data_IF_484680864085
#
_entry.id   IF_484680864085
#
_cell.length_a   1.000
_cell.length_b   1.000
_cell.length_c   1.000
_cell.angle_alpha   90.00
_cell.angle_beta   90.00
_cell.angle_gamma   90.00
#
_symmetry.space_group_name_H-M   'P 1'
#
loop_
_entity.id
_entity.type
_entity.pdbx_description
1 polymer ?
#
# COMPACT_ATOMS: atom_id res chain seq x y z
N UNK A 1 -9.53 -2.54 -11.94
CA UNK A 1 -7.89 -2.98 -11.25
C UNK A 1 -7.34 -2.77 -10.31
N UNK A 2 -7.20 -1.72 -9.97
CA UNK A 2 -7.06 -1.49 -8.28
C UNK A 2 -8.49 -2.00 -7.91
N UNK A 3 -7.91 -2.94 -6.90
CA UNK A 3 -9.02 -3.47 -5.79
C UNK A 3 -9.73 -2.64 -4.90
N UNK A 4 -10.62 -2.58 -4.75
CA UNK A 4 -11.12 -1.51 -3.61
C UNK A 4 -10.37 -2.00 -2.25
N UNK A 5 -9.71 -0.50 -1.21
CA UNK A 5 -8.92 -1.08 -0.47
C UNK A 5 -10.02 -0.38 0.71
N UNK A 6 -10.03 -1.22 1.97
CA UNK A 6 -11.25 -1.20 2.90
C UNK A 6 -10.45 -0.91 4.33
N UNK A 7 -10.73 0.42 5.40
CA UNK A 7 -10.46 -0.32 6.82
C UNK A 7 -10.94 -1.31 7.41
N UNK A 8 -10.10 -1.87 8.30
CA UNK A 8 -10.37 -3.47 9.17
C UNK A 8 -10.72 -3.22 10.21
N UNK A 9 -11.02 -4.51 11.02
CA UNK A 9 -11.54 -4.52 12.10
C UNK A 9 -10.60 -3.96 13.71
N UNK A 10 -9.38 -3.91 12.78
CA UNK A 10 -8.61 -2.92 13.91
C UNK A 10 -8.04 -2.05 13.57
N UNK A 11 -8.72 -0.81 12.54
CA UNK A 11 -8.50 0.47 12.46
C UNK A 11 -8.22 1.24 13.36
N UNK A 12 -9.80 0.78 14.07
CA UNK A 12 -9.39 1.77 15.53
C UNK A 12 -8.15 2.14 16.40
N UNK A 13 -7.79 0.73 16.69
CA UNK A 13 -6.47 0.60 17.09
C UNK A 13 -5.43 1.89 16.68
N UNK A 14 -5.29 1.42 15.23
CA UNK A 14 -4.30 1.88 14.71
C UNK A 14 -4.56 3.45 14.47
N UNK A 15 -5.99 4.37 14.81
CA UNK A 15 -6.07 5.24 15.15
C UNK A 15 -5.88 5.94 16.02
N UNK A 16 -6.31 5.50 17.38
CA UNK A 16 -5.63 5.16 18.84
C UNK A 16 -4.93 5.33 19.26
N UNK A 17 -4.35 4.65 18.21
CA UNK A 17 -2.13 4.48 18.49
C UNK A 17 -1.17 5.96 17.97
N UNK A 18 -2.30 6.50 16.57
CA UNK A 18 -1.70 7.49 16.29
C UNK A 18 -2.05 8.88 16.84
N UNK A 19 -3.08 9.04 17.77
CA UNK A 19 -3.34 9.83 18.26
C UNK A 19 -2.39 10.02 20.44
N UNK A 20 -2.00 8.33 20.60
CA UNK A 20 -1.17 8.58 21.23
C UNK A 20 0.22 9.20 21.07
N UNK A 21 0.70 8.74 19.75
CA UNK A 21 2.08 8.89 19.12
C UNK A 21 1.99 10.68 19.24
N UNK A 22 0.77 11.38 18.47
CA UNK A 22 0.57 13.00 18.41
C UNK A 22 0.72 13.39 19.68
N UNK A 23 -0.18 12.97 20.73
CA UNK A 23 -0.60 13.51 22.19
C UNK A 23 0.83 13.55 22.91
N UNK A 24 1.91 12.43 22.60
CA UNK A 24 2.71 11.90 23.19
C UNK A 24 4.35 13.42 22.90
N UNK A 25 4.24 12.92 21.68
CA UNK A 25 4.84 13.95 20.34
C UNK A 25 4.79 15.78 20.93
N UNK A 26 3.48 15.92 20.84
CA UNK A 26 2.68 17.30 21.38
C UNK A 26 3.84 17.74 22.72
N UNK A 27 3.29 16.63 23.46
CA UNK A 27 3.91 16.90 25.27
C UNK A 27 5.34 17.30 25.31
N UNK A 28 5.98 16.38 24.61
CA UNK A 28 7.76 16.82 24.11
C UNK A 28 8.22 18.06 23.71
N UNK A 29 7.25 18.64 23.02
CA UNK A 29 7.24 20.05 22.52
C UNK A 29 6.44 20.78 23.17
N UNK A 30 6.71 21.08 24.45
CA UNK A 30 5.63 22.16 25.65
C UNK A 30 7.06 22.81 26.14
N UNK A 31 6.77 23.83 26.01
CA UNK A 31 8.13 24.62 26.73
C UNK A 31 8.37 24.29 28.12
N UNK A 32 7.69 23.54 28.70
CA UNK A 32 7.10 23.21 30.37
C UNK A 32 8.04 21.49 30.53
N UNK A 33 7.96 21.15 29.21
CA UNK A 33 8.60 19.91 29.23
C UNK A 33 10.08 19.61 29.73
N UNK A 34 10.77 19.39 30.53
CA UNK A 34 12.16 19.18 30.42
C UNK A 34 12.36 17.59 29.76
N UNK A 35 13.67 17.33 30.02
CA UNK A 35 14.39 16.00 29.95
C UNK A 35 14.41 15.00 30.91
N UNK A 36 14.02 15.53 32.51
CA UNK A 36 13.60 15.29 33.79
C UNK A 36 12.41 14.99 34.07
N UNK A 37 11.49 15.29 33.36
CA UNK A 37 9.89 15.30 33.06
C UNK A 37 9.87 14.19 32.30
N UNK A 38 10.41 13.73 31.37
CA UNK A 38 10.38 12.40 30.84
C UNK A 38 10.58 11.44 31.94
N UNK A 39 9.25 11.05 32.72
CA UNK A 39 9.75 9.83 33.73
C UNK A 39 8.14 9.33 33.77
N UNK A 40 8.09 7.93 34.54
CA UNK A 40 6.90 7.45 34.91
C UNK A 40 5.45 8.21 35.00
N UNK A 41 5.74 8.49 36.25
CA UNK A 41 4.98 9.99 36.59
C UNK A 41 4.78 10.99 35.88
N UNK A 42 5.30 11.06 34.93
CA UNK A 42 5.51 12.45 34.23
C UNK A 42 4.42 12.40 33.36
N UNK A 43 3.90 11.19 32.66
CA UNK A 43 3.46 10.46 31.39
C UNK A 43 2.10 10.44 32.33
N UNK A 44 1.87 10.43 33.49
CA UNK A 44 0.75 10.06 34.24
C UNK A 44 -0.64 11.18 32.98
N UNK A 45 -2.07 10.73 33.55
CA UNK A 45 -2.88 11.47 32.97
C UNK A 45 -2.54 12.78 33.85
N UNK A 46 -3.06 13.95 33.41
CA UNK A 46 -3.71 14.24 31.96
C UNK A 46 -2.78 14.52 31.29
N UNK A 47 -1.72 14.19 30.91
CA UNK A 47 -0.55 13.90 29.76
C UNK A 47 -0.89 13.34 28.68
N UNK A 48 -1.21 11.88 28.99
CA UNK A 48 -1.57 10.66 28.41
C UNK A 48 -3.31 10.53 28.46
N UNK A 49 -4.16 10.39 27.99
CA UNK A 49 -5.66 10.09 28.21
C UNK A 49 -5.72 9.00 29.17
N UNK A 50 -5.35 7.98 29.71
CA UNK A 50 -5.47 6.90 30.48
C UNK A 50 -4.44 6.81 31.16
N UNK A 51 -4.24 6.03 32.22
CA UNK A 51 -2.83 4.94 33.18
C UNK A 51 -2.14 4.10 32.35
N UNK A 52 -3.58 3.03 31.45
CA UNK A 52 -3.07 2.19 30.83
C UNK A 52 -1.94 2.82 29.82
N UNK A 53 -2.42 3.85 28.88
CA UNK A 53 -1.58 4.24 28.23
C UNK A 53 -0.22 4.83 28.38
N UNK A 54 -0.53 5.53 29.51
CA UNK A 54 1.02 5.86 30.19
C UNK A 54 1.65 4.58 30.74
N UNK A 55 1.38 3.66 31.06
CA UNK A 55 1.80 2.70 31.70
C UNK A 55 2.78 1.60 30.80
N UNK A 56 1.88 1.55 29.39
CA UNK A 56 2.58 1.15 28.33
C UNK A 56 3.68 1.48 28.00
N UNK A 57 3.38 3.15 27.57
CA UNK A 57 4.44 4.10 26.93
C UNK A 57 5.24 4.07 27.72
N UNK A 58 5.15 4.13 29.05
CA UNK A 58 6.55 3.81 29.66
C UNK A 58 7.72 2.70 29.54
N UNK A 59 7.03 1.76 29.76
CA UNK A 59 7.42 0.44 28.84
C UNK A 59 7.84 0.14 27.90
N UNK A 60 7.68 0.81 26.97
CA UNK A 60 7.87 0.91 25.89
C UNK A 60 9.22 1.84 25.51
N UNK A 61 8.70 3.12 25.90
CA UNK A 61 10.36 3.96 26.22
C UNK A 61 11.60 2.91 26.80
N UNK A 62 11.84 2.29 27.81
CA UNK A 62 12.83 1.64 27.66
C UNK A 62 13.45 0.52 27.07
N UNK A 63 12.91 0.58 26.04
CA UNK A 63 13.32 -0.57 24.94
C UNK A 63 14.17 0.09 24.25
N UNK A 64 15.27 -0.57 23.88
CA UNK A 64 16.87 -0.19 22.48
C UNK A 64 15.87 -0.20 21.18
N UNK A 65 16.52 0.59 20.49
CA UNK A 65 16.44 0.26 18.87
C UNK A 65 18.02 1.25 18.60
N UNK A 66 18.99 0.62 17.80
CA UNK A 66 19.95 1.12 17.46
C UNK A 66 21.12 1.55 18.32
N UNK A 67 21.02 0.89 19.27
CA UNK A 67 21.95 1.47 20.83
C UNK A 67 21.54 2.15 21.91
N UNK A 68 20.31 2.80 21.25
CA UNK A 68 19.95 3.64 22.62
C UNK A 68 18.31 3.32 22.81
N UNK A 69 17.92 3.84 24.06
CA UNK A 69 16.91 3.87 24.68
C UNK A 69 15.71 4.39 24.15
N UNK A 70 15.00 4.16 23.94
CA UNK A 70 13.97 5.18 23.46
C UNK A 70 13.11 6.50 24.03
N UNK A 71 13.56 6.07 25.53
CA UNK A 71 13.57 6.98 26.69
C UNK A 71 14.58 8.62 26.25
N UNK A 72 16.17 7.79 26.32
CA UNK A 72 17.24 8.86 25.94
C UNK A 72 16.94 9.70 24.63
N UNK A 73 15.83 8.95 23.71
CA UNK A 73 15.49 9.84 22.45
C UNK A 73 14.36 11.16 22.82
N UNK A 74 13.75 10.54 23.82
CA UNK A 74 11.95 11.27 24.25
C UNK A 74 12.79 12.46 25.07
N UNK A 75 13.67 11.93 25.54
CA UNK A 75 14.66 13.06 26.77
C UNK A 75 15.01 14.16 25.94
N UNK A 76 15.91 13.60 24.56
CA UNK A 76 16.32 14.64 23.77
C UNK A 76 15.47 15.67 23.17
N UNK A 77 14.59 15.20 23.01
CA UNK A 77 13.20 16.09 22.10
C UNK A 77 12.79 16.57 23.12
N UNK A 78 12.56 16.36 24.69
CA UNK A 78 11.85 17.12 25.69
C UNK A 78 13.29 18.31 25.84
N UNK A 79 14.52 18.19 25.88
CA UNK A 79 15.73 18.73 26.05
C UNK A 79 15.51 20.03 24.68
N UNK A 80 14.94 19.60 23.84
CA UNK A 80 15.34 21.08 22.27
C UNK A 80 14.89 22.47 22.92
N UNK A 81 15.62 23.35 22.51
CA UNK A 81 15.34 24.98 22.47
C UNK A 81 13.95 25.29 21.72
N UNK A 82 13.25 25.79 22.71
CA UNK A 82 11.68 26.44 22.37
C UNK A 82 11.37 26.67 21.13
N UNK A 83 11.97 27.32 20.05
CA UNK A 83 11.92 27.55 18.39
C UNK A 83 11.39 26.55 18.01
N UNK A 84 12.68 24.99 18.52
CA UNK A 84 13.02 23.55 17.59
C UNK A 84 11.47 22.66 18.39
N UNK A 85 11.24 23.11 18.96
CA UNK A 85 10.03 22.79 19.51
C UNK A 85 8.41 22.78 19.18
N UNK A 86 8.51 24.45 18.77
CA UNK A 86 7.67 25.37 18.09
C UNK A 86 7.08 24.83 17.10
N UNK A 87 8.63 24.48 16.17
CA UNK A 87 8.47 23.79 14.91
C UNK A 87 8.00 22.31 14.77
N UNK A 88 8.63 21.82 15.60
CA UNK A 88 8.18 20.20 15.58
C UNK A 88 6.76 19.89 15.57
N UNK A 89 6.24 20.70 16.89
CA UNK A 89 5.10 21.07 17.04
C UNK A 89 3.84 21.03 16.01
N UNK A 90 4.32 22.22 15.28
CA UNK A 90 3.44 22.81 13.96
C UNK A 90 3.00 21.80 13.08
N UNK A 91 4.71 20.98 12.76
CA UNK A 91 5.12 19.62 11.86
C UNK A 91 3.97 18.56 12.23
N UNK A 92 4.31 18.59 13.68
CA UNK A 92 3.11 16.93 14.17
C UNK A 92 1.69 17.45 13.53
N UNK A 93 1.27 18.26 14.17
CA UNK A 93 -0.03 18.92 13.79
C UNK A 93 -0.73 18.90 12.55
N UNK A 94 0.48 19.03 11.72
CA UNK A 94 0.14 19.00 10.08
C UNK A 94 0.28 17.84 9.45
N UNK A 95 1.23 17.18 10.25
CA UNK A 95 1.47 15.64 9.65
C UNK A 95 0.45 14.50 10.17
N UNK A 96 -0.17 14.88 11.31
CA UNK A 96 -1.37 14.09 12.23
C UNK A 96 -2.56 14.35 11.19
N UNK A 97 -2.86 15.25 10.49
CA UNK A 97 -3.77 15.92 10.06
C UNK A 97 -3.89 14.99 8.27
N UNK A 98 -3.48 14.69 8.01
CA UNK A 98 -3.33 13.63 6.41
C UNK A 98 -4.47 13.82 5.73
N UNK A 99 -5.98 13.10 6.37
CA UNK A 99 -7.09 13.36 5.54
C UNK A 99 -7.36 14.68 4.96
N UNK A 100 -7.04 15.83 5.52
CA UNK A 100 -7.38 17.36 5.28
C UNK A 100 -6.84 17.73 4.41
N UNK A 101 -5.24 17.05 3.79
CA UNK A 101 -4.69 17.21 2.14
C UNK A 101 -5.62 16.83 1.08
N UNK A 102 -6.23 15.98 1.62
CA UNK A 102 -6.62 15.70 0.47
C UNK A 102 -8.64 16.43 -0.06
N UNK A 103 -8.59 16.80 0.62
CA UNK A 103 -10.10 17.66 1.08
C UNK A 103 -9.58 18.66 -0.77
N UNK A 104 -10.49 18.93 -1.39
CA UNK A 104 -10.81 21.02 -2.33
C UNK A 104 -10.16 21.79 -1.80
N UNK A 105 -9.40 22.10 -2.32
CA UNK A 105 -8.94 23.50 -1.73
C UNK A 105 -7.51 23.38 -0.67
N UNK A 106 -7.16 22.53 -0.69
CA UNK A 106 -6.23 22.13 0.88
C UNK A 106 -4.88 22.83 0.32
N UNK A 107 -4.03 23.30 1.20
CA UNK A 107 -2.58 23.91 1.06
C UNK A 107 -1.87 22.39 0.77
N UNK A 108 -0.12 23.25 1.23
CA UNK A 108 0.47 22.59 0.75
C UNK A 108 1.35 21.45 2.75
N UNK A 109 1.55 20.05 2.05
CA UNK A 109 1.89 19.10 3.10
C UNK A 109 3.25 19.74 3.77
N UNK A 110 3.78 19.55 4.52
CA UNK A 110 5.30 19.69 5.01
C UNK A 110 6.19 18.52 4.61
N UNK A 111 6.65 18.77 4.12
CA UNK A 111 7.83 17.48 3.08
C UNK A 111 9.37 18.17 3.58
N UNK A 112 9.68 18.79 3.95
CA UNK A 112 10.99 19.66 5.08
C UNK A 112 11.03 18.80 6.42
N UNK A 113 12.12 18.80 6.82
CA UNK A 113 12.12 17.82 8.52
C UNK A 113 12.37 19.37 9.56
N UNK A 114 11.22 19.08 10.08
CA UNK A 114 11.37 20.49 11.37
C UNK A 114 12.48 21.35 12.03
N UNK A 115 13.31 20.19 11.91
CA UNK A 115 14.74 20.24 13.14
C UNK A 115 15.54 20.59 11.58
N UNK A 116 16.78 21.66 12.24
CA UNK A 116 17.69 21.60 11.58
C UNK A 116 18.77 20.88 11.85
N UNK A 117 18.81 19.87 12.60
CA UNK A 117 19.82 18.78 13.67
C UNK A 117 19.50 17.61 13.13
N UNK A 118 20.55 16.92 12.43
CA UNK A 118 20.27 15.74 11.64
C UNK A 118 19.70 14.68 12.91
N UNK A 119 20.28 15.01 14.24
CA UNK A 119 20.40 14.12 14.85
C UNK A 119 19.20 14.33 15.83
N UNK A 120 18.59 15.33 16.22
CA UNK A 120 17.65 15.51 16.76
C UNK A 120 15.83 15.47 16.35
N UNK A 121 16.24 15.22 14.90
CA UNK A 121 15.42 14.52 13.64
C UNK A 121 15.67 12.86 13.54
N UNK A 122 16.78 12.25 13.74
CA UNK A 122 16.66 11.15 13.82
C UNK A 122 16.11 10.63 15.24
N UNK A 123 16.48 11.23 15.99
CA UNK A 123 15.92 10.61 17.69
C UNK A 123 14.45 10.61 17.52
N UNK A 124 13.86 11.91 17.08
CA UNK A 124 12.13 11.55 16.57
C UNK A 124 11.97 10.62 15.34
N UNK A 125 13.07 10.50 14.64
CA UNK A 125 12.06 9.45 13.40
C UNK A 125 12.31 7.81 14.30
N UNK A 126 13.15 7.92 14.81
CA UNK A 126 13.41 6.21 15.40
C UNK A 126 12.85 6.22 16.53
N UNK A 127 12.02 7.37 17.49
CA UNK A 127 11.01 7.24 18.67
C UNK A 127 10.11 6.93 17.55
N UNK A 128 9.69 7.55 16.80
CA UNK A 128 8.44 7.17 16.14
C UNK A 128 8.40 5.83 15.44
N UNK A 129 9.06 5.71 14.31
CA UNK A 129 9.21 4.55 14.04
C UNK A 129 9.09 2.93 14.66
N UNK A 130 9.22 3.47 15.97
CA UNK A 130 9.63 2.44 16.67
C UNK A 130 8.11 1.74 17.33
N UNK A 131 7.26 2.85 17.58
CA UNK A 131 5.43 2.16 17.34
C UNK A 131 5.12 1.38 16.29
N UNK A 132 5.99 1.28 15.20
CA UNK A 132 5.56 0.50 14.52
C UNK A 132 6.83 -0.57 14.21
N UNK A 133 7.62 -0.96 14.42
CA UNK A 133 8.30 -2.03 14.47
C UNK A 133 9.01 -2.74 15.76
N UNK A 134 8.24 -2.01 16.93
CA UNK A 134 8.66 -2.64 18.28
C UNK A 134 7.15 -2.90 18.69
N UNK A 135 6.44 -1.54 18.57
CA UNK A 135 4.95 -1.35 19.50
C UNK A 135 4.11 -1.91 19.19
N UNK A 136 3.87 -1.95 17.27
CA UNK A 136 2.68 -2.56 16.68
C UNK A 136 3.28 -4.21 16.46
N UNK A 137 4.13 -4.83 16.77
CA UNK A 137 5.02 -5.95 16.54
C UNK A 137 4.54 -6.61 17.82
N UNK A 138 4.40 -6.10 18.97
CA UNK A 138 4.59 -6.81 19.96
C UNK A 138 3.10 -6.66 20.80
N UNK A 139 2.49 -5.85 20.30
CA UNK A 139 1.00 -5.08 20.82
C UNK A 139 0.81 -3.88 21.12
N UNK A 140 0.29 -3.12 20.55
CA UNK A 140 -0.19 -1.84 20.96
C UNK A 140 -1.20 -1.77 22.39
N UNK A 141 -1.52 -0.46 23.00
CA UNK A 141 -2.49 -0.10 24.44
C UNK A 141 -3.69 -0.72 24.22
N UNK A 142 -4.17 -1.17 22.84
CA UNK A 142 -5.64 -0.69 22.35
C UNK A 142 -6.15 -2.34 21.89
N UNK A 143 -7.27 -2.32 22.70
CA UNK A 143 -8.37 -3.74 21.26
C UNK A 143 -8.47 -2.79 19.92
N UNK A 144 -9.20 -4.17 19.49
CA UNK A 144 -9.62 -3.87 17.61
C UNK A 144 -10.44 -2.55 17.69
N UNK A 145 -11.45 -2.28 18.68
CA UNK A 145 -12.18 -0.99 18.40
C UNK A 145 -11.54 0.42 19.27
N UNK A 146 -10.28 0.55 19.51
CA UNK A 146 -9.54 1.54 19.94
C UNK A 146 -9.95 1.83 21.82
N UNK A 147 -10.16 0.85 22.45
CA UNK A 147 -10.22 0.46 23.60
C UNK A 147 -8.76 0.33 24.31
N UNK A 148 -8.63 1.66 25.17
CA UNK A 148 -7.36 0.93 25.89
C UNK A 148 -7.50 -0.38 26.68
N UNK A 149 -6.33 -0.94 26.75
CA UNK A 149 -5.66 -2.35 27.16
C UNK A 149 -4.31 -2.35 27.31
N UNK A 150 -4.36 -3.31 28.95
CA UNK A 150 -3.52 -3.98 29.58
C UNK A 150 -2.63 -5.08 29.11
N UNK A 151 -3.44 -5.86 28.78
CA UNK A 151 -3.34 -7.35 27.51
C UNK A 151 -4.10 -7.22 26.35
N UNK A 152 -3.67 -8.12 25.77
CA UNK A 152 -4.41 -8.47 24.18
C UNK A 152 -4.45 -7.28 23.17
N UNK A 153 -3.27 -6.71 23.15
CA UNK A 153 -2.83 -5.35 22.13
C UNK A 153 -2.96 -5.97 20.99
N UNK A 154 -3.57 -5.10 20.19
CA UNK A 154 -3.41 -5.15 17.94
C UNK A 154 -2.70 -5.61 17.73
N UNK A 155 -1.89 -6.31 17.32
CA UNK A 155 -0.54 -7.09 16.36
C UNK A 155 -0.45 -6.35 15.42
N UNK A 156 1.08 -6.28 14.68
CA UNK A 156 1.06 -6.60 13.57
C UNK A 156 0.61 -7.77 12.29
N UNK A 157 0.81 -8.61 13.28
CA UNK A 157 0.10 -10.37 12.82
C UNK A 157 -1.53 -10.24 12.48
N UNK A 158 -2.52 -9.46 13.80
CA UNK A 158 -3.80 -9.27 13.35
C UNK A 158 -3.85 -8.35 12.80
N UNK A 159 -3.96 -7.47 12.10
CA UNK A 159 -3.48 -6.33 11.45
C UNK A 159 -3.44 -7.35 9.70
N UNK A 160 -2.65 -7.98 9.49
CA UNK A 160 -2.29 -8.77 8.08
C UNK A 160 -3.39 -9.59 8.13
N UNK A 161 -3.67 -10.23 8.99
CA UNK A 161 -4.85 -11.53 9.07
C UNK A 161 -6.24 -10.68 9.00
N UNK A 162 -6.33 -9.90 9.66
CA UNK A 162 -7.54 -8.94 8.95
C UNK A 162 -7.24 -8.07 7.65
N UNK A 163 -6.92 -7.79 7.31
CA UNK A 163 -6.45 -7.24 6.02
C UNK A 163 -6.63 -8.21 5.30
N UNK A 164 -6.02 -9.38 5.25
CA UNK A 164 -6.48 -10.84 4.32
C UNK A 164 -7.50 -11.05 4.15
N UNK A 165 -8.05 -10.81 5.26
CA UNK A 165 -9.99 -11.79 5.28
C UNK A 165 -10.56 -10.64 4.95
N UNK A 166 -10.56 -8.94 4.87
CA UNK A 166 -11.42 -8.23 4.43
C UNK A 166 -11.52 -8.35 2.80
N UNK A 167 -10.25 -8.37 2.44
CA UNK A 167 -9.55 -7.95 0.43
C UNK A 167 -9.74 -9.26 0.28
N UNK A 168 -10.15 -10.75 0.73
CA UNK A 168 -10.33 -11.51 0.23
C UNK A 168 -11.29 -12.01 -0.75
N UNK A 169 -11.30 -12.46 -2.09
CA UNK A 169 -12.10 -12.29 -3.04
C UNK A 169 -12.50 -14.12 -3.49
N UNK A 170 -11.75 -15.13 -2.77
CA UNK A 170 -12.41 -16.28 -2.68
C UNK A 170 -12.59 -16.61 -1.02
N UNK A 171 -13.64 -17.22 -0.62
CA UNK A 171 -13.64 -17.45 0.88
C UNK A 171 -12.67 -18.78 1.33
N UNK A 172 -12.24 -19.46 0.17
CA UNK A 172 -11.57 -20.55 0.35
C UNK A 172 -10.04 -20.56 0.78
N UNK A 173 -9.62 -20.71 1.79
CA UNK A 173 -8.62 -20.25 2.62
C UNK A 173 -7.31 -20.98 1.66
N UNK A 174 -7.23 -21.82 1.08
CA UNK A 174 -6.11 -22.31 -0.19
C UNK A 174 -6.26 -21.13 -1.48
N UNK A 175 -7.40 -20.53 -2.03
CA UNK A 175 -7.45 -19.57 -2.83
C UNK A 175 -6.24 -18.63 -3.00
N UNK A 176 -6.05 -18.01 -4.32
CA UNK A 176 -4.75 -17.44 -4.36
C UNK A 176 -4.94 -16.12 -4.06
N UNK A 177 -4.42 -15.37 -3.29
CA UNK A 177 -4.85 -13.68 -2.78
C UNK A 177 -4.65 -12.85 -3.29
N UNK A 178 -4.99 -11.67 -4.05
CA UNK A 178 -4.84 -10.80 -5.01
C UNK A 178 -4.40 -9.55 -4.59
N UNK A 179 -2.80 -9.00 -4.80
CA UNK A 179 -2.57 -7.88 -4.47
C UNK A 179 -3.41 -6.35 -5.09
N UNK A 180 -3.88 -5.32 -3.94
CA UNK A 180 -5.24 -4.56 -4.08
C UNK A 180 -4.19 -3.46 -4.93
N UNK A 181 -3.38 -3.41 -5.33
CA UNK A 181 -2.23 -2.05 -6.16
C UNK A 181 -2.29 -2.95 -7.48
N UNK A 182 -1.95 -4.14 -7.43
CA UNK A 182 -1.55 -4.59 -9.32
C UNK A 182 -2.35 -5.70 -9.26
N UNK A 183 -3.54 -5.96 -8.94
CA UNK A 183 -4.35 -7.24 -9.33
C UNK A 183 -3.44 -7.98 -9.96
N UNK A 184 -2.06 -8.18 -9.00
CA UNK A 184 -1.63 -9.64 -9.41
C UNK A 184 -1.48 -10.18 -8.21
N UNK A 185 -0.69 -11.65 -8.12
CA UNK A 185 -0.23 -12.28 -6.49
C UNK A 185 -0.02 -11.45 -5.37
N UNK A 186 -0.92 -11.40 -4.09
CA UNK A 186 -0.20 -10.80 -3.25
C UNK A 186 1.10 -11.50 -2.76
N UNK A 187 0.98 -12.64 -2.77
CA UNK A 187 2.38 -13.58 -2.11
C UNK A 187 2.02 -14.03 -1.28
N UNK A 188 3.58 -15.11 -0.84
CA UNK A 188 3.14 -15.48 0.51
C UNK A 188 4.08 -14.44 1.47
N UNK A 189 4.65 -13.28 1.50
CA UNK A 189 5.15 -12.55 2.48
C UNK A 189 4.54 -11.23 1.40
N UNK A 190 3.90 -10.76 2.07
CA UNK A 190 3.43 -9.57 1.63
C UNK A 190 3.72 -8.50 2.48
N UNK A 191 4.09 -7.32 2.34
CA UNK A 191 4.45 -6.63 3.59
C UNK A 191 3.39 -5.48 3.38
N UNK A 192 3.35 -4.32 4.98
CA UNK A 192 2.88 -3.55 5.19
C UNK A 192 3.04 -2.27 4.84
N UNK A 193 2.78 -1.98 3.85
CA UNK A 193 3.55 -1.04 3.06
C UNK A 193 3.27 0.53 4.17
N UNK A 194 3.85 1.22 4.07
CA UNK A 194 3.03 2.83 4.39
C UNK A 194 2.87 3.87 2.88
N UNK A 195 1.65 3.66 2.72
CA UNK A 195 1.54 5.00 1.65
C UNK A 195 2.56 5.88 1.05
N UNK A 196 2.41 6.82 2.27
CA UNK A 196 3.36 7.78 2.69
C UNK A 196 4.84 7.58 3.50
N UNK A 197 5.40 7.30 2.91
CA UNK A 197 6.98 6.76 3.51
C UNK A 197 7.03 7.16 5.23
N UNK A 198 6.99 6.69 5.85
CA UNK A 198 7.86 6.38 7.32
C UNK A 198 8.66 7.00 7.34
N UNK A 199 9.66 6.84 6.58
CA UNK A 199 10.90 7.71 6.82
C UNK A 199 10.95 8.72 6.47
N UNK A 200 10.04 9.42 5.79
CA UNK A 200 9.82 10.99 5.52
C UNK A 200 9.09 11.34 6.74
N UNK A 201 7.95 10.62 6.98
CA UNK A 201 7.03 11.10 7.74
C UNK A 201 6.32 9.83 9.38
N UNK A 202 7.40 9.99 9.72
CA UNK A 202 7.42 8.88 11.06
C UNK A 202 6.01 8.80 12.17
N UNK A 203 5.35 10.01 11.90
CA UNK A 203 4.62 9.82 12.67
C UNK A 203 3.39 8.99 12.40
N UNK A 204 3.46 8.90 10.97
CA UNK A 204 3.04 7.76 10.11
C UNK A 204 2.70 6.68 10.38
N UNK A 205 3.37 6.20 10.74
CA UNK A 205 3.97 4.58 10.96
C UNK A 205 3.08 3.33 11.02
N UNK A 206 1.83 3.87 12.40
CA UNK A 206 0.67 3.22 12.49
C UNK A 206 -0.34 3.71 12.37
N UNK A 207 -0.57 4.76 11.15
CA UNK A 207 -1.74 5.29 10.81
C UNK A 207 -2.30 4.42 9.78
N UNK A 208 -3.80 4.50 10.71
CA UNK A 208 -4.63 3.31 9.91
C UNK A 208 -4.97 4.07 8.20
N UNK A 209 -5.09 4.83 8.20
CA UNK A 209 -4.85 5.51 6.47
C UNK A 209 -4.14 5.66 5.96
N UNK A 210 -2.83 5.38 6.34
CA UNK A 210 -1.35 5.12 5.53
C UNK A 210 -0.93 3.42 6.10
N UNK A 211 -1.95 2.34 6.06
CA UNK A 211 -1.30 1.33 6.42
C UNK A 211 -2.07 0.35 5.12
N UNK A 212 -1.88 -0.48 4.49
CA UNK A 212 -1.89 -1.63 3.58
C UNK A 212 -1.06 -2.48 2.93
N UNK A 213 -1.93 -3.36 3.07
CA UNK A 213 -1.05 -4.96 2.35
C UNK A 213 -0.94 -5.32 1.23
N UNK A 214 0.74 -5.14 0.58
CA UNK A 214 0.86 -4.82 -0.87
C UNK A 214 1.67 -6.29 -0.93
N UNK A 215 1.75 -6.83 -2.25
CA UNK A 215 2.78 -7.67 -2.55
C UNK A 215 4.21 -7.12 -2.57
N UNK A 216 5.27 -7.44 -2.40
CA UNK A 216 6.73 -7.38 -2.12
C UNK A 216 7.26 -6.93 -3.35
N UNK A 217 6.98 -6.86 -4.58
CA UNK A 217 7.33 -6.28 -5.94
C UNK A 217 6.75 -5.01 -5.84
N UNK A 218 4.87 -4.76 -5.74
CA UNK A 218 5.01 -3.11 -5.27
C UNK A 218 5.36 -2.82 -4.75
N UNK A 219 5.70 -2.67 -3.31
CA UNK A 219 6.19 -2.40 -2.36
C UNK A 219 7.51 -2.00 -2.32
N UNK A 220 8.31 -2.97 -3.31
CA UNK A 220 9.88 -2.57 -2.99
C UNK A 220 10.40 -1.65 -4.24
N UNK A 221 11.76 -1.23 -4.14
CA UNK A 221 12.62 -0.87 -5.44
C UNK A 221 12.68 -2.05 -6.63
N UNK A 222 12.48 -1.28 -8.03
CA UNK A 222 12.12 -0.10 -8.19
C UNK A 222 11.07 0.55 -8.64
N UNK A 223 9.74 -0.02 -8.27
CA UNK A 223 8.47 0.23 -7.82
C UNK A 223 8.26 1.20 -6.81
N UNK A 224 7.54 1.35 -5.62
CA UNK A 224 7.45 2.58 -4.50
C UNK A 224 8.50 2.51 -3.67
N UNK A 225 9.02 1.27 -3.06
CA UNK A 225 10.20 1.65 -2.15
C UNK A 225 9.94 2.72 -1.18
N UNK A 226 10.49 3.97 -0.80
CA UNK A 226 10.69 5.15 -0.69
C UNK A 226 10.68 6.43 -1.33
N UNK A 227 9.89 6.20 -2.43
CA UNK A 227 9.21 7.31 -3.19
C UNK A 227 8.38 8.47 -2.92
N UNK A 228 8.79 9.02 -3.00
CA UNK A 228 7.44 10.10 -2.32
C UNK A 228 5.82 10.14 -2.91
N UNK A 229 4.85 10.27 -2.41
CA UNK A 229 3.75 10.18 -3.02
C UNK A 229 2.60 11.13 -2.92
N UNK A 230 3.11 12.73 -3.02
CA UNK A 230 2.96 13.78 -3.34
C UNK A 230 4.07 14.68 -4.14
N UNK A 231 3.69 15.48 -5.03
CA UNK A 231 4.07 16.31 -5.81
C UNK A 231 4.66 17.96 -4.53
N UNK A 232 5.81 17.88 -4.45
CA UNK A 232 6.03 19.03 -3.60
C UNK A 232 5.48 19.42 -2.12
N UNK A 233 4.37 17.80 -1.98
CA UNK A 233 3.87 18.31 -0.83
C UNK A 233 2.22 18.67 -1.23
N UNK A 234 1.95 18.58 -2.58
CA UNK A 234 0.26 18.38 -2.76
C UNK A 234 -0.06 16.77 -3.33
N UNK A 235 -1.20 16.33 -2.62
CA UNK A 235 -1.70 15.45 -3.09
C UNK A 235 -2.21 15.22 -4.16
N UNK A 236 -2.34 16.62 -4.97
CA UNK A 236 -3.42 16.91 -5.91
C UNK A 236 -3.78 15.96 -7.11
N UNK A 237 -2.47 15.73 -7.84
CA UNK A 237 -2.07 14.11 -8.65
C UNK A 237 -1.72 13.34 -8.25
N UNK A 238 -2.18 12.77 -6.79
CA UNK A 238 -2.07 11.50 -6.88
C UNK A 238 -3.49 10.76 -6.24
N UNK A 239 -3.57 9.47 -6.23
CA UNK A 239 -4.48 8.72 -5.65
C UNK A 239 -3.70 8.40 -4.78
N UNK A 240 -4.70 7.98 -3.33
CA UNK A 240 -4.69 7.43 -2.01
C UNK A 240 -5.30 6.61 -2.00
N UNK A 241 -4.75 5.14 -1.57
CA UNK A 241 -5.99 3.86 -1.51
C UNK A 241 -7.53 4.24 -0.62
N UNK A 242 -6.97 5.11 0.28
CA UNK A 242 -8.77 5.21 1.33
C UNK A 242 -8.47 6.82 1.10
N UNK A 243 -8.20 7.77 1.18
CA UNK A 243 -8.51 9.41 1.23
C UNK A 243 -8.78 9.91 -0.64
N UNK A 244 -8.24 9.18 -1.46
CA UNK A 244 -8.73 9.21 -2.71
C UNK A 244 -8.85 7.99 -3.65
N UNK A 245 -9.26 6.83 -3.48
CA UNK A 245 -9.07 5.64 -4.25
C UNK A 245 -9.14 6.11 -5.70
N UNK A 246 -7.91 5.53 -5.76
CA UNK A 246 -8.13 4.97 -7.83
C UNK A 246 -8.97 4.02 -8.64
N UNK A 247 -9.73 3.04 -7.41
CA UNK A 247 -10.34 1.79 -7.77
C UNK A 247 -11.35 2.43 -8.68
N UNK A 248 -12.28 1.79 -9.44
CA UNK A 248 -13.28 2.10 -10.72
C UNK A 248 -12.35 3.58 -11.29
N UNK A 249 -11.38 4.39 -11.26
CA UNK A 249 -11.44 5.20 -11.82
C UNK A 249 -9.94 4.89 -12.68
N UNK A 250 -9.21 4.01 -12.60
CA UNK A 250 -7.96 3.36 -13.13
C UNK A 250 -8.77 2.30 -13.98
N UNK A 251 -8.33 2.47 -15.33
CA UNK A 251 -8.49 1.52 -16.57
C UNK A 251 -7.48 1.05 -17.33
N UNK A 252 -7.64 -0.02 -18.18
CA UNK A 252 -6.44 -0.81 -18.75
C UNK A 252 -7.14 -0.58 -20.16
N UNK A 253 -5.86 0.04 -20.75
CA UNK A 253 -6.37 0.20 -22.32
C UNK A 253 -5.22 -0.71 -23.24
N UNK A 254 -5.83 -1.44 -24.04
CA UNK A 254 -5.17 -2.02 -25.28
C UNK A 254 -4.76 -1.41 -26.32
N UNK A 255 -3.25 -1.28 -26.25
CA UNK A 255 -2.91 -0.06 -27.55
C UNK A 255 -2.30 -1.33 -28.47
N UNK A 256 -3.70 -1.09 -29.77
CA UNK A 256 -3.20 -2.50 -30.78
C UNK A 256 -1.66 -2.53 -31.20
N UNK A 257 -0.94 -1.59 -31.70
CA UNK A 257 -0.31 -0.58 -32.58
C UNK A 257 1.44 -1.45 -31.50
N UNK A 258 1.37 -1.16 -30.38
CA UNK A 258 1.91 -1.47 -29.61
C UNK A 258 1.95 -3.23 -29.00
N UNK A 259 1.52 -3.65 -29.08
CA UNK A 259 0.71 -4.80 -28.36
C UNK A 259 1.15 -4.40 -26.63
N UNK A 260 1.10 -3.78 -26.20
CA UNK A 260 0.70 -3.30 -25.14
C UNK A 260 -0.76 -3.08 -24.07
N UNK A 261 -0.33 -2.78 -22.95
CA UNK A 261 -1.19 -2.21 -21.86
C UNK A 261 -0.60 -0.80 -21.20
N UNK A 262 -1.91 0.38 -21.30
CA UNK A 262 -1.31 1.04 -20.74
C UNK A 262 -2.48 1.34 -19.83
N UNK A 263 -2.19 2.19 -18.51
CA UNK A 263 -2.65 2.28 -17.30
C UNK A 263 -3.67 4.25 -17.36
N UNK A 264 -4.71 3.81 -17.69
CA UNK A 264 -5.71 5.31 -18.05
C UNK A 264 -6.88 5.63 -17.24
N UNK A 265 -7.06 6.71 -17.15
CA UNK A 265 -8.58 7.14 -16.60
C UNK A 265 -9.14 8.07 -17.13
N UNK A 266 -10.14 8.80 -16.77
CA UNK A 266 -11.07 10.24 -17.12
C UNK A 266 -10.15 11.45 -17.10
N UNK A 267 -10.41 12.00 -18.24
CA UNK A 267 -9.00 13.80 -18.47
C UNK A 267 -8.70 13.99 -16.43
N UNK A 268 -9.83 14.34 -16.05
CA UNK A 268 -9.33 14.70 -14.77
C UNK A 268 -8.38 13.91 -13.35
N UNK A 269 -8.41 12.75 -14.00
CA UNK A 269 -7.89 11.70 -13.16
C UNK A 269 -7.15 11.48 -13.99
N UNK A 270 -6.38 11.49 -14.99
CA UNK A 270 -5.29 11.04 -15.98
C UNK A 270 -4.00 11.67 -15.44
N UNK A 271 -3.42 12.46 -14.56
CA UNK A 271 -2.48 12.93 -13.80
C UNK A 271 -2.36 11.86 -12.48
N UNK A 272 -3.45 11.71 -12.07
CA UNK A 272 -3.14 10.34 -10.93
C UNK A 272 -2.76 8.88 -11.48
N UNK A 273 -3.64 8.62 -12.34
CA UNK A 273 -3.10 7.63 -12.71
C UNK A 273 -1.97 7.20 -13.55
N UNK A 274 -0.84 8.34 -14.56
CA UNK A 274 -0.08 8.25 -14.25
C UNK A 274 1.09 8.74 -13.57
N UNK A 275 0.97 9.16 -12.17
CA UNK A 275 1.58 9.50 -11.42
C UNK A 275 1.47 7.83 -10.49
N UNK A 276 0.65 7.08 -10.36
CA UNK A 276 0.88 5.94 -9.65
C UNK A 276 1.10 4.63 -10.96
N UNK A 277 1.38 5.07 -12.12
CA UNK A 277 1.93 4.03 -13.40
C UNK A 277 3.49 4.13 -13.25
N UNK A 278 3.89 5.30 -12.90
CA UNK A 278 5.00 5.59 -13.11
C UNK A 278 5.41 5.23 -11.04
N UNK A 279 4.67 5.19 -10.62
CA UNK A 279 5.22 4.89 -9.26
C UNK A 279 5.73 3.07 -8.90
N UNK A 280 4.47 2.22 -9.24
CA UNK A 280 4.86 1.05 -9.59
C UNK A 280 5.05 0.23 -10.88
N UNK A 281 5.02 0.99 -11.58
CA UNK A 281 5.29 0.09 -13.19
C UNK A 281 4.38 -0.62 -13.74
N UNK A 282 3.10 -0.05 -13.49
CA UNK A 282 1.81 -0.91 -13.82
C UNK A 282 2.11 -1.19 -15.39
N UNK A 283 1.28 -0.41 -16.53
CA UNK A 283 1.63 -0.72 -17.48
C UNK A 283 2.68 -1.14 -18.05
N UNK A 284 4.22 -1.51 -17.57
CA UNK A 284 5.16 -2.21 -18.34
C UNK A 284 5.06 -3.46 -17.44
N UNK A 285 4.34 -3.70 -16.04
CA UNK A 285 3.86 -5.02 -16.14
C UNK A 285 3.14 -6.20 -16.35
N UNK A 286 2.03 -4.43 -16.33
CA UNK A 286 0.79 -5.94 -17.40
C UNK A 286 0.47 -5.83 -18.48
N UNK A 287 2.13 -5.38 -19.36
CA UNK A 287 1.97 -5.47 -20.58
C UNK A 287 2.84 -7.01 -20.47
N UNK A 288 3.58 -6.88 -19.80
CA UNK A 288 4.47 -7.86 -19.51
C UNK A 288 3.47 -9.34 -19.32
N UNK A 289 2.93 -8.99 -18.47
CA UNK A 289 1.64 -10.20 -18.18
C UNK A 289 0.63 -10.96 -19.34
N UNK A 290 0.18 -9.63 -19.76
CA UNK A 290 -0.14 -9.76 -21.27
C UNK A 290 0.06 -10.20 -21.82
N UNK A 291 1.66 -10.04 -22.16
CA UNK A 291 2.46 -11.13 -23.63
C UNK A 291 2.57 -12.77 -23.14
N UNK A 292 2.28 -12.74 -21.55
CA UNK A 292 2.92 -14.12 -21.47
C UNK A 292 1.58 -14.99 -21.31
N UNK A 293 0.65 -14.55 -20.74
CA UNK A 293 -0.79 -15.24 -21.50
C UNK A 293 -1.07 -15.48 -22.16
N UNK A 294 -0.88 -14.31 -23.35
CA UNK A 294 -0.98 -14.29 -25.00
C UNK A 294 -0.20 -15.80 -25.74
N UNK A 295 1.34 -16.02 -25.06
CA UNK A 295 2.00 -16.74 -25.25
C UNK A 295 1.50 -17.96 -25.06
N UNK A 296 1.03 -18.31 -23.65
CA UNK A 296 0.33 -19.78 -23.12
C UNK A 296 -0.72 -20.03 -24.05
N UNK A 297 -1.53 -19.06 -24.57
CA UNK A 297 -2.98 -19.22 -25.46
C UNK A 297 -2.21 -19.37 -26.68
N UNK A 298 -1.15 -18.68 -27.18
CA UNK A 298 -0.81 -19.43 -29.09
C UNK A 298 0.14 -21.33 -28.70
N UNK A 299 0.74 -21.48 -27.29
CA UNK A 299 1.20 -22.39 -26.97
C UNK A 299 -0.07 -23.35 -26.75
N UNK A 300 -0.88 -23.05 -26.50
CA UNK A 300 -1.99 -24.56 -26.52
C UNK A 300 -2.58 -24.52 -27.75
N UNK A 301 -2.94 -23.71 -28.62
CA UNK A 301 -3.27 -23.96 -30.06
C UNK A 301 -2.30 -24.65 -30.92
N UNK A 302 -0.86 -24.52 -30.47
CA UNK A 302 0.15 -24.98 -31.49
C UNK A 302 0.41 -26.46 -31.27
N UNK A 303 0.39 -26.80 -29.50
CA UNK A 303 0.17 -28.13 -29.41
C UNK A 303 -1.29 -28.86 -30.04
N UNK A 304 -2.67 -28.27 -29.84
CA UNK A 304 -3.73 -28.66 -30.01
C UNK A 304 -3.83 -29.12 -32.21
N UNK A 305 -2.76 -27.64 -32.71
CA UNK A 305 -2.46 -28.04 -34.24
C UNK A 305 -1.83 -28.74 -34.48
N UNK A 306 -0.62 -29.47 -33.87
CA UNK A 306 0.05 -30.71 -34.14
C UNK A 306 -0.46 -31.77 -33.89
N UNK A 307 -1.19 -31.81 -32.87
CA UNK A 307 -2.12 -32.71 -32.51
C UNK A 307 -2.75 -33.21 -33.51
N UNK A 308 -3.33 -32.32 -34.34
CA UNK A 308 -4.35 -32.49 -35.10
C UNK A 308 -3.74 -33.23 -36.74
N UNK A 309 -2.80 -32.33 -36.67
CA UNK A 309 -1.61 -32.77 -38.21
C UNK A 309 -1.50 -34.26 -38.03
N UNK A 310 -0.51 -34.73 -36.49
CA UNK A 310 -0.53 -36.06 -36.29
C UNK A 310 -1.33 -36.76 -36.78
N UNK A 311 -2.65 -36.44 -36.72
CA UNK A 311 -3.94 -37.79 -36.67
C UNK A 311 -4.25 -37.05 -38.19
N UNK A 312 -3.97 -36.67 -39.15
CA UNK A 312 -4.58 -36.43 -39.99
C UNK A 312 -5.63 -35.59 -40.18
N UNK A 313 -6.16 -34.89 -39.64
CA UNK A 313 -7.30 -33.92 -39.05
C UNK A 313 -6.94 -32.84 -40.04
N UNK A 314 -8.34 -31.86 -40.77
CA UNK A 314 -7.93 -30.29 -41.05
C UNK A 314 -7.42 -29.68 -39.69
N UNK A 315 -6.86 -28.33 -40.64
CA UNK A 315 -6.30 -27.29 -39.42
C UNK A 315 -7.20 -26.27 -38.97
N UNK A 316 -6.91 -25.98 -37.56
CA UNK A 316 -7.91 -25.51 -36.69
C UNK A 316 -8.73 -24.10 -38.20
N UNK A 317 -9.82 -23.93 -37.85
CA UNK A 317 -10.62 -22.72 -39.05
C UNK A 317 -10.97 -21.81 -38.10
N UNK A 318 -10.98 -20.01 -38.31
CA UNK A 318 -11.17 -19.06 -37.67
C UNK A 318 -11.91 -19.12 -36.65
N UNK A 319 -13.26 -20.10 -36.82
CA UNK A 319 -14.40 -20.55 -36.33
C UNK A 319 -14.06 -21.06 -34.85
N UNK A 320 -13.03 -22.18 -35.02
CA UNK A 320 -12.95 -22.77 -33.81
C UNK A 320 -11.87 -22.04 -33.06
N UNK A 321 -11.00 -20.82 -33.44
CA UNK A 321 -9.99 -20.63 -32.84
C UNK A 321 -10.98 -19.28 -31.72
N UNK A 322 -11.97 -18.79 -32.29
CA UNK A 322 -12.68 -17.87 -31.69
C UNK A 322 -13.67 -18.78 -30.53
N UNK A 323 -14.73 -20.26 -31.09
CA UNK A 323 -15.53 -20.36 -30.24
C UNK A 323 -14.27 -20.87 -28.78
N UNK A 324 -12.88 -21.56 -29.21
CA UNK A 324 -11.59 -21.53 -28.16
C UNK A 324 -11.44 -20.46 -26.47
N UNK A 325 -11.19 -19.00 -27.77
CA UNK A 325 -11.01 -18.32 -26.89
C UNK A 325 -12.10 -17.71 -26.18
N UNK A 326 -13.43 -17.98 -26.79
CA UNK A 326 -14.64 -17.07 -26.30
C UNK A 326 -14.63 -18.08 -24.92
N UNK A 327 -14.46 -19.35 -25.25
CA UNK A 327 -14.85 -20.27 -23.77
C UNK A 327 -14.04 -19.88 -22.46
N UNK A 328 -12.35 -19.64 -23.30
CA UNK A 328 -11.36 -19.43 -22.06
C UNK A 328 -11.19 -18.23 -21.24
N UNK A 329 -11.96 -16.99 -22.53
CA UNK A 329 -12.49 -15.25 -21.85
C UNK A 329 -13.85 -15.71 -20.88
N UNK A 330 -14.54 -16.62 -21.20
CA UNK A 330 -15.90 -16.83 -20.45
C UNK A 330 -15.77 -17.63 -18.79
N UNK A 331 -14.38 -18.33 -19.10
CA UNK A 331 -14.12 -19.47 -18.54
C UNK A 331 -12.99 -18.32 -16.64
N UNK A 332 -12.58 -17.07 -17.32
CA UNK A 332 -12.25 -16.19 -16.52
C UNK A 332 -12.48 -15.82 -15.33
N UNK A 333 -11.83 -16.13 -14.46
CA UNK A 333 -12.77 -15.30 -12.83
C UNK A 333 -11.96 -14.32 -12.18
N UNK A 334 -13.12 -13.60 -11.74
CA UNK A 334 -12.99 -12.41 -10.93
C UNK A 334 -12.22 -12.43 -9.41
N UNK A 335 -11.82 -13.30 -9.16
CA UNK A 335 -11.32 -13.84 -8.20
C UNK A 335 -10.06 -14.03 -8.27
N UNK A 336 -9.33 -14.53 -9.68
CA UNK A 336 -8.23 -15.01 -9.93
C UNK A 336 -7.35 -13.81 -10.02
N UNK A 337 -5.66 -13.72 -9.83
CA UNK A 337 -4.89 -12.79 -10.16
C UNK A 337 -4.78 -11.94 -11.75
N UNK A 338 -4.30 -11.22 -11.45
CA UNK A 338 -4.41 -10.75 -13.08
C UNK A 338 -5.76 -11.10 -14.32
N UNK A 339 -6.61 -11.15 -13.36
CA UNK A 339 -8.22 -11.08 -13.88
C UNK A 339 -8.45 -9.99 -14.95
N UNK A 340 -8.31 -8.94 -14.51
CA UNK A 340 -8.01 -7.77 -15.59
C UNK A 340 -7.65 -7.84 -16.48
N UNK A 341 -6.20 -7.89 -16.33
CA UNK A 341 -5.30 -7.93 -17.78
C UNK A 341 -5.48 -9.42 -18.94
N UNK A 342 -6.08 -10.40 -17.72
CA UNK A 342 -6.65 -11.71 -18.83
C UNK A 342 -8.11 -11.36 -19.60
N UNK A 343 -8.55 -10.54 -18.85
CA UNK A 343 -9.72 -9.81 -19.42
C UNK A 343 -9.91 -8.94 -20.62
N UNK A 344 -8.94 -8.11 -20.85
CA UNK A 344 -8.41 -7.21 -21.91
C UNK A 344 -8.07 -7.59 -23.02
N UNK A 345 -7.64 -9.03 -22.50
CA UNK A 345 -6.45 -9.70 -23.49
C UNK A 345 -7.98 -10.83 -24.30
N UNK A 346 -8.74 -11.18 -23.24
CA UNK A 346 -9.88 -12.12 -23.94
C UNK A 346 -10.45 -10.97 -25.36
N UNK A 347 -10.80 -9.29 -24.81
CA UNK A 347 -11.23 -8.71 -25.64
C UNK A 347 -10.14 -8.29 -26.90
N UNK A 348 -9.06 -8.40 -26.45
CA UNK A 348 -8.01 -7.96 -27.26
C UNK A 348 -7.75 -9.07 -28.78
N UNK A 349 -7.91 -10.56 -28.01
CA UNK A 349 -8.15 -11.60 -29.32
C UNK A 349 -9.05 -11.99 -30.03
N UNK A 350 -10.05 -11.43 -29.52
CA UNK A 350 -11.29 -11.33 -30.04
C UNK A 350 -12.10 -10.08 -30.92
N UNK A 351 -10.64 -9.32 -31.12
CA UNK A 351 -10.73 -7.78 -32.16
C UNK A 351 -9.92 -9.34 -33.52
N UNK A 352 -10.93 -8.82 -34.94
CA UNK A 352 -10.80 -9.13 -36.26
C UNK A 352 -9.45 -9.34 -36.71
N UNK A 353 -8.56 -8.49 -36.12
CA UNK A 353 -7.16 -8.39 -36.42
C UNK A 353 -6.64 -8.95 -35.94
N UNK A 354 -6.37 -9.61 -34.75
CA UNK A 354 -5.79 -10.51 -33.96
C UNK A 354 -6.18 -11.84 -34.05
N UNK A 355 -7.51 -11.99 -34.09
CA UNK A 355 -7.90 -13.39 -34.42
C UNK A 355 -7.42 -13.85 -35.99
N UNK A 356 -7.28 -13.14 -36.86
CA UNK A 356 -6.62 -13.57 -38.15
C UNK A 356 -5.29 -13.70 -38.29
N UNK A 357 -4.58 -12.85 -37.34
CA UNK A 357 -3.05 -12.99 -37.08
C UNK A 357 -2.73 -14.22 -36.33
N UNK A 358 -3.47 -14.78 -35.29
CA UNK A 358 -3.74 -15.64 -34.76
C UNK A 358 -3.43 -16.95 -35.80
N UNK A 359 -4.86 -16.90 -36.68
CA UNK A 359 -4.31 -17.89 -37.54
C UNK A 359 -3.64 -18.01 -38.21
N UNK A 360 -3.15 -16.89 -38.89
CA UNK A 360 -1.56 -16.97 -40.22
C UNK A 360 -0.53 -17.58 -39.00
N UNK A 361 -0.30 -17.23 -37.85
CA UNK A 361 0.88 -17.67 -37.04
C UNK A 361 0.42 -19.37 -36.78
N UNK A 362 -0.44 -20.15 -36.24
CA UNK A 362 -0.63 -21.57 -36.36
C UNK A 362 -0.62 -22.13 -37.94
N UNK A 363 -1.02 -21.14 -39.10
CA UNK A 363 -0.74 -22.06 -40.44
C UNK A 363 0.56 -22.02 -40.63
N UNK A 364 1.93 -21.65 -39.65
CA UNK A 364 3.40 -22.29 -39.86
C UNK A 364 3.68 -23.29 -38.97
N UNK A 365 2.83 -23.75 -38.22
CA UNK A 365 3.13 -25.15 -37.01
C UNK A 365 3.38 -26.01 -38.78
N UNK A 366 4.01 -27.04 -38.30
CA UNK A 366 4.86 -27.95 -38.81
C UNK A 366 4.07 -29.46 -38.24
#
# INVERSE_FOLDING_TARGET
MLKPVHRVGCSPALAACQQLMKRFAIWLCQPATSAMKVSEQGLQPPVLATAIEANWLWSFLQRTEAGQTLLSRAQTLAGLPAVQKAALAAWVQAVGALPAYFQPGAGLWPVGRPLGSKQDWNAFKELMESFYVKGFADGLPYKADGIPTDAGGVTYADYVRAFRSVHRLNPDPNAREVCVLCGGHLGDTPHVDHWVTKRAFPLLSVCADNLLLICSTCNEAPNKGKKPVHSGGSFSDWFHPYLRAGNAHVQLDYVLPAFAIQCSAAPADQPKAANLDTLLNLSTRWTREFKAEYAKQQDVLNRRERRRLALGQARHSLAEIQQHLQKWAADLSLNEPHYEVHSVLGHALMHPARTQALLTELSAVR
#
